data_IF_952574371372
#
_entry.id   IF_952574371372
#
_cell.length_a   1.000
_cell.length_b   1.000
_cell.length_c   1.000
_cell.angle_alpha   90.00
_cell.angle_beta   90.00
_cell.angle_gamma   90.00
#
_symmetry.space_group_name_H-M   'P 1'
#
loop_
_entity.id
_entity.type
_entity.pdbx_description
1 polymer ?
#
# COMPACT_ATOMS: atom_id res chain seq x y z
N UNK A 1 -5.07 -7.50 -15.51
CA UNK A 1 -6.20 -7.35 -16.70
C UNK A 1 -5.15 -6.59 -17.42
N UNK A 2 -5.69 -6.38 -18.53
CA UNK A 2 -4.49 -5.49 -19.44
C UNK A 2 -5.67 -3.92 -19.64
N UNK A 3 -5.46 -2.97 -19.10
CA UNK A 3 -6.00 -1.74 -19.66
C UNK A 3 -5.52 -0.91 -21.40
N UNK A 4 -6.62 -1.78 -21.62
CA UNK A 4 -6.74 -0.86 -23.38
C UNK A 4 -6.37 0.30 -23.52
N UNK A 5 -6.23 1.23 -22.96
CA UNK A 5 -6.20 2.75 -22.79
C UNK A 5 -4.38 2.76 -22.40
N UNK A 6 -4.13 1.91 -21.93
CA UNK A 6 -2.63 2.18 -20.92
C UNK A 6 -2.17 0.33 -20.96
N UNK A 7 -0.93 0.52 -22.04
CA UNK A 7 -0.08 -0.44 -21.63
C UNK A 7 1.13 -0.54 -21.08
N UNK A 8 0.34 -0.85 -19.89
CA UNK A 8 0.97 -1.07 -18.38
C UNK A 8 -0.16 -1.94 -17.66
N UNK A 9 0.58 -2.32 -16.60
CA UNK A 9 0.49 -3.43 -15.74
C UNK A 9 0.45 -2.67 -14.21
N UNK A 10 -1.20 -2.73 -13.56
CA UNK A 10 -0.45 -2.25 -12.07
C UNK A 10 -1.38 -2.98 -11.22
N UNK A 11 -1.04 -3.38 -9.98
CA UNK A 11 -1.20 -4.40 -9.00
C UNK A 11 -1.81 -3.68 -7.30
N UNK A 12 -2.65 -3.89 -6.93
CA UNK A 12 -3.02 -3.71 -5.49
C UNK A 12 -3.22 -4.66 -4.64
N UNK A 13 -2.55 -4.31 -3.35
CA UNK A 13 -2.79 -5.93 -2.32
C UNK A 13 -3.25 -5.23 -0.99
N UNK A 14 -4.85 -5.50 -0.90
CA UNK A 14 -4.98 -4.73 0.06
C UNK A 14 -5.37 -6.23 1.13
N UNK A 15 -4.70 -5.71 2.30
CA UNK A 15 -4.57 -6.23 3.52
C UNK A 15 -5.32 -5.66 4.33
N UNK A 16 -6.31 -6.14 4.57
CA UNK A 16 -7.73 -5.93 5.49
C UNK A 16 -6.96 -6.05 6.84
N UNK A 17 -7.17 -5.29 7.87
CA UNK A 17 -6.84 -4.99 9.16
C UNK A 17 -7.89 -5.40 10.27
N UNK A 18 -8.43 -4.83 10.82
CA UNK A 18 -9.53 -4.53 11.76
C UNK A 18 -10.42 -3.00 11.71
N UNK A 19 -11.22 -3.24 11.85
CA UNK A 19 -12.44 -1.75 12.57
C UNK A 19 -11.49 -1.17 13.04
N UNK A 20 -11.68 0.21 12.20
CA UNK A 20 -11.11 1.82 13.03
C UNK A 20 -11.83 2.00 14.36
N UNK A 21 -10.89 1.80 15.33
CA UNK A 21 -10.89 2.03 16.60
C UNK A 21 -9.32 2.99 16.59
N UNK A 22 -9.20 3.84 17.76
CA UNK A 22 -8.25 4.53 17.87
C UNK A 22 -6.85 3.87 17.52
N UNK A 23 -6.80 2.53 18.58
CA UNK A 23 -5.92 1.74 18.68
C UNK A 23 -5.43 0.92 17.52
N UNK A 24 -6.28 0.42 16.92
CA UNK A 24 -6.11 0.25 15.20
C UNK A 24 -5.26 1.16 14.76
N UNK A 25 -6.03 2.16 14.59
CA UNK A 25 -5.68 3.12 13.86
C UNK A 25 -4.02 3.78 13.63
N UNK A 26 -3.82 3.96 15.06
CA UNK A 26 -2.61 3.98 15.74
C UNK A 26 -1.27 3.37 15.17
N UNK A 27 -1.97 1.89 15.45
CA UNK A 27 -1.13 0.78 15.25
C UNK A 27 -0.58 1.20 13.68
N UNK A 28 -1.78 0.34 12.50
CA UNK A 28 -1.23 0.84 11.76
C UNK A 28 -0.89 1.89 10.81
N UNK A 29 -0.85 2.83 11.59
CA UNK A 29 0.04 4.42 10.57
C UNK A 29 1.23 4.10 10.98
N UNK A 30 1.35 3.33 12.34
CA UNK A 30 2.78 3.32 12.60
C UNK A 30 3.45 2.08 12.28
N UNK A 31 2.63 0.93 12.09
CA UNK A 31 3.26 0.26 10.84
C UNK A 31 3.33 0.62 9.25
N UNK A 32 2.68 1.53 9.16
CA UNK A 32 2.70 2.02 7.50
C UNK A 32 3.79 2.83 7.48
N UNK A 33 4.24 3.60 8.61
CA UNK A 33 5.12 4.76 8.24
C UNK A 33 6.37 3.32 8.55
N UNK A 34 7.28 2.70 9.16
CA UNK A 34 8.05 1.70 9.20
C UNK A 34 8.20 1.22 7.77
N UNK A 35 7.47 0.64 7.10
CA UNK A 35 7.83 0.14 6.13
C UNK A 35 7.13 1.07 4.93
N UNK A 36 6.85 2.11 4.86
CA UNK A 36 6.96 3.17 3.69
C UNK A 36 8.24 2.90 2.80
N UNK A 37 9.31 3.86 3.15
CA UNK A 37 10.70 3.93 3.43
C UNK A 37 11.09 2.41 2.53
N UNK A 38 11.23 1.67 3.27
CA UNK A 38 12.06 0.36 2.89
C UNK A 38 11.36 -0.25 1.67
N UNK A 39 9.84 -0.34 1.95
CA UNK A 39 8.75 -0.94 0.61
C UNK A 39 9.50 -0.06 -0.94
N UNK A 40 9.15 1.35 -0.49
CA UNK A 40 9.98 2.23 -1.77
C UNK A 40 11.22 1.36 -2.14
N UNK A 41 12.22 1.84 -1.26
CA UNK A 41 13.62 1.39 -1.98
C UNK A 41 13.49 -0.19 -2.45
N UNK A 42 13.10 -1.31 -1.53
CA UNK A 42 13.26 -2.73 -2.08
C UNK A 42 12.20 -2.97 -3.67
N UNK A 43 10.90 -2.37 -3.84
CA UNK A 43 10.39 -2.19 -5.00
C UNK A 43 10.42 -1.39 -6.23
N UNK A 44 11.00 -0.49 -5.45
CA UNK A 44 11.47 0.96 -6.90
C UNK A 44 12.86 0.68 -6.93
N UNK A 45 13.67 0.65 -6.11
CA UNK A 45 15.54 0.83 -6.22
C UNK A 45 15.94 -0.12 -5.99
N UNK A 46 15.45 -1.55 -5.58
CA UNK A 46 16.43 -2.64 -6.01
C UNK A 46 15.81 -3.74 -7.07
N UNK A 47 14.39 -3.70 -6.86
CA UNK A 47 13.94 -5.20 -7.87
C UNK A 47 12.97 -3.93 -9.40
N UNK A 48 13.48 -2.52 -9.10
CA UNK A 48 12.77 -1.82 -9.92
C UNK A 48 11.64 -2.37 -10.77
N UNK A 49 10.64 -3.04 -10.09
CA UNK A 49 9.30 -3.32 -11.10
C UNK A 49 8.21 -2.24 -11.16
N UNK A 50 8.45 -0.85 -11.10
CA UNK A 50 7.61 0.07 -11.68
C UNK A 50 7.64 1.57 -11.06
N UNK A 51 7.71 2.74 -11.81
CA UNK A 51 7.91 3.57 -11.38
C UNK A 51 6.70 4.10 -10.47
N UNK A 52 5.91 3.56 -9.90
CA UNK A 52 5.01 3.88 -9.11
C UNK A 52 4.81 2.58 -7.80
N UNK A 53 5.28 3.20 -6.91
CA UNK A 53 5.55 1.75 -6.00
C UNK A 53 4.87 2.96 -4.25
N UNK A 54 4.16 1.94 -3.73
CA UNK A 54 3.12 2.64 -2.71
C UNK A 54 2.82 1.79 -1.55
N UNK A 55 3.27 1.62 -0.16
CA UNK A 55 2.83 1.00 0.86
C UNK A 55 1.98 1.74 2.08
N UNK A 56 0.64 1.97 1.88
CA UNK A 56 0.16 3.40 2.93
C UNK A 56 -1.14 2.41 3.57
N UNK A 57 -1.97 2.86 4.65
CA UNK A 57 -3.52 2.83 4.99
C UNK A 57 -3.96 3.25 3.88
N UNK A 58 -5.18 1.78 3.83
CA UNK A 58 -6.55 2.50 2.91
C UNK A 58 -7.52 2.25 4.13
N UNK A 59 -8.80 2.87 4.35
CA UNK A 59 -10.27 2.96 4.78
C UNK A 59 -10.88 3.45 4.16
N UNK A 60 -12.22 2.08 4.40
CA UNK A 60 -13.19 2.43 3.75
C UNK A 60 -14.26 1.60 4.23
N UNK A 61 -15.64 2.80 4.70
CA UNK A 61 -16.47 2.17 5.64
C UNK A 61 -16.32 1.21 6.75
N UNK A 62 -15.52 2.32 7.32
CA UNK A 62 -15.32 1.67 8.86
C UNK A 62 -14.10 0.62 9.25
N UNK A 63 -13.46 -0.05 7.83
CA UNK A 63 -12.46 -0.99 8.16
C UNK A 63 -11.25 -0.20 7.56
N UNK A 64 -10.22 -1.09 8.20
CA UNK A 64 -8.86 -0.55 7.40
C UNK A 64 -7.74 -2.23 7.46
#
# INVERSE_FOLDING_TARGET
MLNDAHKLHAIEIYLQCFQQTLENNVLLELFCHFVDEPCFDQLRTTEQLGYIVKADTHRSRGVQ
#
